data_IF_408998219308
#
_entry.id   IF_408998219308
#
_cell.length_a   1.000
_cell.length_b   1.000
_cell.length_c   1.000
_cell.angle_alpha   90.00
_cell.angle_beta   90.00
_cell.angle_gamma   90.00
#
_symmetry.space_group_name_H-M   'P 1'
#
loop_
_entity.id
_entity.type
_entity.pdbx_description
1 polymer ?
#
# COMPACT_ATOMS: atom_id res chain seq x y z
N UNK A 1 -10.13 56.54 20.31
CA UNK A 1 -10.30 55.53 20.70
C UNK A 1 -10.94 54.13 20.27
N UNK A 2 -10.93 54.05 19.22
CA UNK A 2 -12.49 53.18 19.05
C UNK A 2 -11.69 52.61 17.28
N UNK A 3 -9.99 52.38 17.08
CA UNK A 3 -9.97 52.15 15.83
C UNK A 3 -8.57 50.76 16.17
N UNK A 4 -8.61 50.65 17.26
CA UNK A 4 -7.79 49.62 17.96
C UNK A 4 -8.36 48.21 18.33
N UNK A 5 -9.73 48.01 18.44
CA UNK A 5 -10.31 46.73 19.04
C UNK A 5 -10.77 46.21 17.37
N UNK A 6 -10.68 46.22 15.81
CA UNK A 6 -10.92 45.87 15.31
C UNK A 6 -9.97 45.25 14.39
N UNK A 7 -9.04 45.56 14.88
CA UNK A 7 -7.65 44.76 14.15
C UNK A 7 -7.19 43.44 15.03
N UNK A 8 -7.38 43.10 16.40
CA UNK A 8 -7.42 42.15 17.17
C UNK A 8 -8.56 41.06 16.43
N UNK A 9 -9.81 41.81 16.39
CA UNK A 9 -10.47 40.14 16.34
C UNK A 9 -10.09 39.91 14.96
N UNK A 10 -9.74 40.51 13.78
CA UNK A 10 -9.28 40.17 12.36
C UNK A 10 -7.93 39.03 12.58
N UNK A 11 -7.02 39.18 13.69
CA UNK A 11 -6.25 38.05 13.71
C UNK A 11 -6.52 36.61 14.16
N UNK A 12 -7.58 37.18 15.16
CA UNK A 12 -7.90 36.03 15.97
C UNK A 12 -8.97 35.17 14.96
N UNK A 13 -9.45 35.17 13.97
CA UNK A 13 -10.20 34.66 12.71
C UNK A 13 -9.46 34.09 11.52
N UNK A 14 -8.05 34.44 12.17
CA UNK A 14 -6.95 33.33 11.00
C UNK A 14 -6.61 32.62 11.99
N UNK A 15 -6.65 32.28 13.33
CA UNK A 15 -5.89 30.71 13.77
C UNK A 15 -7.08 29.67 13.76
N UNK A 16 -8.57 29.96 13.60
CA UNK A 16 -9.08 29.25 13.36
C UNK A 16 -9.57 28.10 12.20
N UNK A 17 -8.61 28.42 11.35
CA UNK A 17 -8.20 27.49 10.12
C UNK A 17 -7.48 26.28 10.72
N UNK A 18 -7.56 25.41 11.80
CA UNK A 18 -7.65 24.38 11.62
C UNK A 18 -7.48 23.05 10.49
N UNK A 19 -7.23 23.36 9.29
CA UNK A 19 -7.36 22.30 8.30
C UNK A 19 -7.12 21.10 8.79
N UNK A 20 -8.18 20.37 9.32
CA UNK A 20 -8.26 19.09 9.48
C UNK A 20 -7.90 18.36 8.42
N UNK A 21 -6.83 18.43 7.67
CA UNK A 21 -6.42 17.29 6.85
C UNK A 21 -6.20 16.40 7.02
N UNK A 22 -7.33 15.73 7.06
CA UNK A 22 -7.30 14.21 7.09
C UNK A 22 -6.95 13.80 6.07
N UNK A 23 -5.11 13.70 6.21
CA UNK A 23 -4.60 13.09 4.81
C UNK A 23 -5.19 11.80 4.79
N UNK A 24 -6.19 11.40 3.98
CA UNK A 24 -6.78 10.77 3.06
C UNK A 24 -5.12 10.72 2.26
N UNK A 25 -4.54 9.48 2.79
CA UNK A 25 -3.71 9.27 1.50
C UNK A 25 -3.90 9.03 0.22
N UNK A 26 -3.73 10.57 -0.70
CA UNK A 26 -4.10 10.07 -2.16
C UNK A 26 -3.20 9.19 -2.54
N UNK A 27 -3.58 8.26 -3.08
CA UNK A 27 -3.07 7.11 -3.83
C UNK A 27 -2.85 7.75 -5.08
N UNK A 28 -1.12 7.75 -5.03
CA UNK A 28 -0.18 8.50 -6.11
C UNK A 28 -0.54 7.48 -7.46
N UNK A 29 -0.56 6.05 -7.28
CA UNK A 29 -0.62 5.51 -8.37
C UNK A 29 -1.52 4.07 -8.00
N UNK A 30 -2.28 3.88 -8.92
CA UNK A 30 -3.30 2.80 -8.90
C UNK A 30 -2.86 1.76 -10.06
N UNK A 31 -3.26 0.24 -9.79
CA UNK A 31 -3.56 -0.64 -11.31
C UNK A 31 -4.50 -0.20 -12.48
N UNK A 32 -3.83 -0.06 -13.32
CA UNK A 32 -4.92 0.27 -14.38
C UNK A 32 -5.84 -1.00 -15.16
N UNK A 33 -5.09 -2.20 -14.88
CA UNK A 33 -5.68 -3.19 -15.32
C UNK A 33 -6.33 -3.82 -14.18
N UNK A 34 -7.43 -4.68 -13.42
CA UNK A 34 -7.43 -5.15 -12.18
C UNK A 34 -8.99 -6.58 -12.83
N UNK A 35 -8.92 -7.08 -11.78
CA UNK A 35 -9.68 -8.46 -11.89
C UNK A 35 -10.92 -8.02 -12.36
N UNK A 36 -11.99 -8.43 -13.11
CA UNK A 36 -13.38 -8.13 -13.01
C UNK A 36 -13.48 -6.50 -14.36
N UNK A 37 -12.44 -6.53 -14.86
CA UNK A 37 -12.70 -5.78 -16.12
C UNK A 37 -12.51 -6.63 -17.34
N UNK A 38 -13.02 -5.74 -18.50
CA UNK A 38 -13.15 -6.10 -19.91
C UNK A 38 -11.24 -6.01 -19.98
N UNK A 39 -10.43 -5.25 -19.67
CA UNK A 39 -9.13 -5.08 -19.96
C UNK A 39 -8.44 -6.41 -19.54
N UNK A 40 -9.07 -6.72 -18.10
CA UNK A 40 -8.14 -8.08 -17.64
C UNK A 40 -9.04 -9.03 -18.44
N UNK A 41 -10.07 -9.36 -18.90
CA UNK A 41 -10.27 -10.55 -19.80
C UNK A 41 -9.72 -10.51 -21.18
N UNK A 42 -8.87 -9.46 -21.85
CA UNK A 42 -8.22 -9.31 -22.29
C UNK A 42 -7.16 -9.93 -22.51
N UNK A 43 -6.57 -10.26 -21.26
CA UNK A 43 -5.08 -11.22 -21.34
C UNK A 43 -5.07 -12.30 -21.18
N UNK A 44 -4.56 -12.87 -22.31
CA UNK A 44 -4.93 -14.10 -22.52
C UNK A 44 -3.87 -14.81 -22.24
N UNK A 45 -2.82 -14.88 -21.42
CA UNK A 45 -2.12 -15.50 -20.54
C UNK A 45 -1.48 -15.08 -18.86
N UNK A 46 -1.68 -16.02 -18.12
CA UNK A 46 -0.81 -15.52 -16.75
C UNK A 46 0.36 -14.45 -16.88
N UNK A 47 1.64 -14.60 -17.76
CA UNK A 47 2.58 -13.58 -18.60
C UNK A 47 2.35 -12.09 -18.33
N UNK A 48 0.93 -12.70 -19.49
CA UNK A 48 0.52 -11.00 -19.77
C UNK A 48 -0.03 -10.09 -18.22
N UNK A 49 -0.59 -11.24 -17.69
CA UNK A 49 -1.39 -10.25 -16.15
C UNK A 49 0.11 -10.08 -15.64
N UNK A 50 0.79 -10.95 -15.04
CA UNK A 50 2.39 -10.34 -14.48
C UNK A 50 2.64 -9.08 -15.39
N UNK A 51 2.66 -8.64 -16.49
CA UNK A 51 3.95 -7.61 -16.78
C UNK A 51 2.50 -6.20 -16.64
N UNK A 52 0.97 -6.57 -16.73
CA UNK A 52 0.27 -5.58 -16.47
C UNK A 52 0.29 -5.18 -15.33
N UNK A 53 0.50 -5.87 -14.74
CA UNK A 53 0.51 -5.73 -12.71
C UNK A 53 2.08 -5.10 -12.64
N UNK A 54 3.05 -4.81 -13.17
CA UNK A 54 4.30 -4.18 -12.55
C UNK A 54 4.01 -2.85 -12.36
N UNK A 55 4.67 -2.67 -11.11
CA UNK A 55 4.94 -0.66 -10.80
C UNK A 55 5.69 0.17 -11.80
N UNK A 56 5.60 1.42 -12.31
CA UNK A 56 6.25 2.11 -13.05
C UNK A 56 7.36 2.51 -12.73
N UNK A 57 8.49 2.69 -12.52
CA UNK A 57 9.95 2.64 -12.34
C UNK A 57 9.65 3.64 -11.81
N UNK A 58 9.08 4.72 -12.34
CA UNK A 58 8.80 6.40 -11.83
C UNK A 58 8.44 6.30 -10.45
N UNK A 59 6.83 5.62 -10.30
CA UNK A 59 5.88 5.16 -9.47
C UNK A 59 6.97 5.02 -7.85
N UNK A 60 7.67 3.35 -8.28
CA UNK A 60 8.48 3.32 -7.41
C UNK A 60 9.95 3.62 -6.78
N UNK A 61 9.94 4.96 -7.46
CA UNK A 61 10.92 5.86 -7.05
C UNK A 61 10.65 6.82 -5.78
N UNK A 62 9.54 7.58 -6.23
CA UNK A 62 8.60 8.30 -5.67
C UNK A 62 7.69 8.22 -4.47
N UNK A 63 7.33 6.88 -4.27
CA UNK A 63 6.26 6.57 -3.33
C UNK A 63 6.75 6.20 -2.44
N UNK A 64 6.18 6.61 -0.61
CA UNK A 64 6.81 6.29 0.96
C UNK A 64 6.61 4.69 0.78
N UNK A 65 6.69 4.40 1.95
CA UNK A 65 7.24 3.01 2.33
C UNK A 65 5.67 2.73 2.71
N UNK A 66 4.69 3.35 3.32
CA UNK A 66 3.52 3.32 3.60
C UNK A 66 2.97 2.93 2.17
N UNK A 67 2.44 4.36 1.14
CA UNK A 67 1.72 3.79 0.19
C UNK A 67 2.72 2.78 -0.72
N UNK A 68 3.43 2.38 -0.51
CA UNK A 68 4.26 0.97 -1.90
C UNK A 68 3.99 0.02 -0.63
N UNK A 69 3.54 -0.48 0.88
CA UNK A 69 3.07 -1.06 1.22
C UNK A 69 1.02 -1.46 0.57
N UNK A 70 1.06 0.00 0.71
CA UNK A 70 -0.66 -0.16 -0.07
C UNK A 70 -0.52 -0.87 -1.04
N UNK A 71 0.18 -0.49 -2.35
CA UNK A 71 0.49 -0.94 -3.59
C UNK A 71 0.63 -2.52 -3.68
N UNK A 72 1.41 -3.03 -2.52
CA UNK A 72 1.78 -4.31 -2.88
C UNK A 72 0.44 -5.23 -1.93
N UNK A 73 -0.12 -4.50 -1.14
CA UNK A 73 -1.08 -5.35 -0.74
C UNK A 73 -2.92 -5.25 -1.89
N UNK A 74 -2.97 -4.50 -2.49
CA UNK A 74 -3.65 -4.36 -3.79
C UNK A 74 -2.86 -5.03 -5.02
N UNK A 75 -2.02 -5.41 -5.28
CA UNK A 75 -1.54 -6.18 -6.15
C UNK A 75 -2.83 -7.36 -6.73
N UNK A 76 -3.28 -7.30 -8.08
CA UNK A 76 -4.11 -8.04 -8.28
C UNK A 76 -4.15 -9.55 -8.72
N UNK A 77 -2.39 -10.11 -8.60
CA UNK A 77 -2.07 -11.04 -8.62
C UNK A 77 -1.73 -11.90 -6.95
N UNK A 78 -1.73 -10.57 -5.55
CA UNK A 78 -1.39 -11.25 -4.84
C UNK A 78 -1.95 -12.99 -4.34
N UNK A 79 -2.99 -12.88 -4.63
CA UNK A 79 -4.06 -14.67 -4.78
C UNK A 79 -2.53 -15.89 -4.70
N UNK A 80 -2.04 -15.47 -5.70
CA UNK A 80 -0.99 -16.77 -6.19
C UNK A 80 0.07 -17.01 -5.32
N UNK A 81 0.20 -16.32 -4.08
CA UNK A 81 0.96 -17.01 -2.97
C UNK A 81 0.22 -18.38 -2.57
N UNK A 82 -1.15 -18.17 -2.69
CA UNK A 82 -1.82 -19.42 -2.06
C UNK A 82 -1.71 -20.59 -3.04
N UNK A 83 -1.07 -20.97 -4.39
CA UNK A 83 -0.90 -21.44 -5.65
C UNK A 83 0.03 -22.79 -4.97
N UNK A 84 0.83 -22.11 -4.33
CA UNK A 84 2.42 -23.04 -3.97
C UNK A 84 2.14 -23.71 -2.57
N UNK A 85 2.41 -24.76 -2.36
CA UNK A 85 2.67 -26.24 -1.16
C UNK A 85 2.95 -25.09 -0.01
N UNK A 86 3.54 -23.72 -0.14
CA UNK A 86 3.24 -23.11 1.69
C UNK A 86 3.47 -21.36 1.17
N UNK A 87 3.07 -20.94 2.41
CA UNK A 87 2.69 -19.29 2.36
C UNK A 87 4.32 -19.06 1.78
N UNK A 88 5.92 -19.39 3.09
CA UNK A 88 6.89 -18.87 2.27
C UNK A 88 7.08 -19.34 0.84
N UNK A 89 6.85 -20.38 0.41
CA UNK A 89 7.38 -20.40 -1.14
C UNK A 89 6.32 -19.60 -2.02
N UNK A 90 5.05 -19.44 -1.73
CA UNK A 90 4.01 -18.78 -2.53
C UNK A 90 4.98 -16.96 -2.12
N UNK A 91 4.96 -16.23 -1.25
CA UNK A 91 6.12 -15.18 -1.00
C UNK A 91 7.28 -15.38 -1.66
N UNK A 92 7.74 -16.15 -1.86
CA UNK A 92 9.14 -15.89 -2.66
C UNK A 92 8.50 -16.20 -4.52
N UNK A 93 8.13 -16.92 -4.77
CA UNK A 93 7.54 -17.25 -5.75
C UNK A 93 7.09 -16.01 -6.37
N UNK A 94 6.12 -15.23 -5.89
CA UNK A 94 5.72 -13.76 -5.85
C UNK A 94 6.11 -12.85 -5.94
N UNK A 95 7.32 -12.33 -4.63
CA UNK A 95 8.33 -11.71 -4.77
C UNK A 95 8.93 -11.66 -5.54
N UNK A 96 9.90 -12.98 -6.42
CA UNK A 96 10.39 -12.85 -7.64
C UNK A 96 10.14 -12.82 -9.08
N UNK A 97 8.66 -12.03 -9.39
CA UNK A 97 8.25 -11.56 -10.40
C UNK A 97 7.57 -10.55 -10.23
N UNK A 98 6.96 -10.02 -8.96
CA UNK A 98 6.24 -8.52 -8.68
C UNK A 98 7.27 -7.43 -8.43
N UNK A 99 7.65 -6.54 -8.96
CA UNK A 99 8.58 -5.17 -8.87
C UNK A 99 8.09 -4.57 -7.80
N UNK A 100 7.08 -4.31 -6.80
CA UNK A 100 6.37 -3.77 -5.60
C UNK A 100 6.97 -4.36 -4.47
N UNK A 101 6.95 -5.52 -4.54
CA UNK A 101 7.46 -6.37 -3.17
C UNK A 101 9.39 -6.69 -3.44
N UNK A 102 9.92 -6.72 -4.69
CA UNK A 102 11.34 -6.52 -5.03
C UNK A 102 11.70 -4.99 -4.10
N UNK A 103 10.98 -4.03 -4.43
CA UNK A 103 11.28 -3.03 -4.06
C UNK A 103 11.09 -2.65 -2.49
N UNK A 104 9.96 -3.03 -2.07
CA UNK A 104 9.74 -2.92 -0.59
C UNK A 104 10.50 -3.46 0.36
N UNK A 105 10.90 -5.09 -0.36
CA UNK A 105 11.90 -5.90 0.66
C UNK A 105 13.31 -5.25 0.71
N UNK A 106 14.24 -3.85 -0.04
CA UNK A 106 15.03 -2.95 -0.02
C UNK A 106 14.87 -2.24 0.82
N UNK A 107 13.74 -1.65 0.98
CA UNK A 107 13.34 -0.58 2.20
C UNK A 107 13.59 -1.00 3.76
N UNK A 108 14.56 -0.13 4.55
CA UNK A 108 14.76 -0.64 6.05
C UNK A 108 13.74 -0.54 6.99
N UNK A 109 12.60 -0.04 6.07
CA UNK A 109 11.82 0.85 7.52
C UNK A 109 10.04 -0.04 7.22
N UNK A 110 10.55 -1.41 6.25
CA UNK A 110 9.38 -1.89 5.48
C UNK A 110 8.44 -2.76 6.37
N UNK A 111 9.29 -3.31 7.61
CA UNK A 111 8.81 -4.21 8.78
C UNK A 111 8.10 -3.69 9.53
N UNK A 112 8.39 -2.63 10.18
CA UNK A 112 8.10 -1.60 11.28
C UNK A 112 6.57 -0.92 10.62
N UNK A 113 6.66 -0.40 9.53
CA UNK A 113 5.32 -0.02 8.86
C UNK A 113 4.58 -1.09 8.44
N UNK A 114 4.82 -2.46 8.16
CA UNK A 114 3.94 -3.21 7.97
C UNK A 114 3.57 -3.64 9.28
N UNK A 115 3.89 -3.73 10.13
CA UNK A 115 3.61 -4.51 11.53
C UNK A 115 2.65 -3.19 12.30
N UNK A 116 3.28 -1.88 11.73
CA UNK A 116 1.80 -0.69 12.55
C UNK A 116 0.82 -0.51 11.98
N UNK A 117 0.95 -0.99 10.40
CA UNK A 117 -0.24 -1.02 9.58
C UNK A 117 -1.53 -2.17 10.09
N UNK A 118 -0.42 -3.31 10.34
CA UNK A 118 -1.63 -4.51 10.77
C UNK A 118 -2.02 -4.49 12.06
N UNK A 119 -1.25 -3.56 13.04
CA UNK A 119 -1.82 -3.31 13.78
C UNK A 119 -3.06 -2.37 13.99
N UNK A 120 -2.64 -1.66 13.09
CA UNK A 120 -3.78 -0.18 13.41
C UNK A 120 -5.36 -0.96 12.26
N UNK A 121 -5.29 -1.85 11.38
CA UNK A 121 -6.14 -2.40 10.53
C UNK A 121 -7.09 -3.37 11.34
N UNK A 122 -6.69 -3.33 12.86
CA UNK A 122 -7.74 -4.80 13.27
C UNK A 122 -7.70 -5.83 12.67
N UNK A 123 -7.39 -5.95 11.85
CA UNK A 123 -7.30 -7.36 11.03
C UNK A 123 -7.43 -8.34 11.48
N UNK A 124 -7.78 -8.60 13.03
CA UNK A 124 -7.90 -9.37 13.77
C UNK A 124 -8.87 -9.65 13.82
N UNK A 125 -10.17 -8.80 13.59
CA UNK A 125 -11.58 -9.41 13.65
C UNK A 125 -12.28 -10.33 12.29
N UNK A 126 -12.37 -11.52 12.69
CA UNK A 126 -12.86 -12.66 11.82
C UNK A 126 -12.10 -13.02 10.76
N UNK A 127 -11.39 -14.40 11.27
CA UNK A 127 -10.62 -15.46 9.84
C UNK A 127 -9.46 -14.99 9.03
N UNK A 128 -8.92 -13.99 9.47
CA UNK A 128 -7.81 -13.25 8.87
C UNK A 128 -6.61 -14.05 9.02
N UNK A 129 -6.54 -15.02 10.11
CA UNK A 129 -4.93 -16.36 9.97
C UNK A 129 -4.52 -15.89 8.88
N UNK A 130 -4.65 -15.89 7.90
CA UNK A 130 -4.41 -16.40 6.88
C UNK A 130 -3.44 -14.96 6.38
N UNK A 131 -4.20 -13.40 6.56
CA UNK A 131 -3.08 -12.28 6.68
C UNK A 131 -2.22 -12.17 8.00
N UNK A 132 -2.40 -12.79 8.78
CA UNK A 132 -1.28 -12.70 9.69
C UNK A 132 -0.23 -13.57 9.61
N UNK A 133 -0.73 -14.92 8.72
CA UNK A 133 0.63 -15.64 8.22
C UNK A 133 1.16 -15.30 7.65
N UNK A 134 0.57 -14.40 6.38
CA UNK A 134 1.53 -13.44 5.50
C UNK A 134 2.17 -13.07 5.60
N UNK A 135 1.88 -11.66 6.29
CA UNK A 135 2.71 -10.72 7.13
C UNK A 135 3.73 -11.07 8.35
N UNK A 136 3.68 -12.29 8.91
CA UNK A 136 4.66 -12.52 9.86
C UNK A 136 5.73 -13.49 8.83
N UNK A 137 5.61 -14.12 8.03
CA UNK A 137 6.09 -14.59 6.87
C UNK A 137 7.04 -13.62 5.87
N UNK A 138 6.41 -12.51 5.47
CA UNK A 138 7.11 -11.34 4.82
C UNK A 138 8.05 -10.73 5.80
N UNK A 139 7.55 -10.68 7.33
CA UNK A 139 8.50 -10.14 8.29
C UNK A 139 9.57 -10.49 8.10
N UNK A 140 9.46 -12.36 8.32
CA UNK A 140 10.89 -12.82 8.73
C UNK A 140 11.64 -13.21 7.65
N UNK A 141 10.76 -12.78 6.46
CA UNK A 141 11.97 -12.60 5.06
C UNK A 141 12.84 -11.73 5.04
N UNK A 142 12.28 -10.10 5.61
CA UNK A 142 12.76 -9.30 5.50
C UNK A 142 14.00 -8.91 6.15
N UNK A 143 14.36 -10.13 7.48
CA UNK A 143 15.23 -9.64 8.35
C UNK A 143 16.81 -10.83 7.68
#
# INVERSE_FOLDING_TARGET
MKKTVTFVWSIFLLVFISIDMNAQSIKSWDYPIKPGTEAWQALSTHEDMLKACQIPAEILKTVSTEELIELCLAYPLLGDIFAYNGIQEGISKVSARFNGLQELFKRKDNASLLFEKMKKQELLKAGVLTSIEIGNEISRQMV
#
